data_IF_825420865059
#
_entry.id   IF_825420865059
#
_cell.length_a   1.000
_cell.length_b   1.000
_cell.length_c   1.000
_cell.angle_alpha   90.00
_cell.angle_beta   90.00
_cell.angle_gamma   90.00
#
_symmetry.space_group_name_H-M   'P 1'
#
loop_
_entity.id
_entity.type
_entity.pdbx_description
1 polymer ?
#
# COMPACT_ATOMS: atom_id res chain seq x y z
N UNK A 1 5.95 -36.17 -8.85
CA UNK A 1 5.67 -34.79 -10.41
C UNK A 1 5.54 -33.38 -9.28
N UNK A 2 6.32 -33.09 -8.31
CA UNK A 2 5.79 -32.29 -7.37
C UNK A 2 7.12 -31.03 -7.43
N UNK A 3 8.40 -31.39 -8.56
CA UNK A 3 9.40 -30.73 -8.50
C UNK A 3 9.72 -29.09 -8.97
N UNK A 4 8.51 -29.09 -10.33
CA UNK A 4 8.38 -28.04 -10.80
C UNK A 4 7.43 -26.69 -10.49
N UNK A 5 6.57 -26.79 -9.80
CA UNK A 5 5.82 -26.57 -9.33
C UNK A 5 6.91 -25.64 -8.11
N UNK A 6 7.56 -25.97 -7.38
CA UNK A 6 8.55 -25.09 -6.49
C UNK A 6 8.99 -24.73 -7.09
N UNK A 7 10.15 -24.91 -7.85
CA UNK A 7 11.20 -24.10 -8.44
C UNK A 7 10.65 -22.96 -9.23
N UNK A 8 9.32 -22.87 -9.77
CA UNK A 8 8.66 -21.59 -10.46
C UNK A 8 8.44 -20.75 -9.71
N UNK A 9 7.59 -20.70 -8.48
CA UNK A 9 7.50 -20.59 -7.22
C UNK A 9 8.77 -19.52 -6.74
N UNK A 10 9.76 -20.66 -6.66
CA UNK A 10 11.53 -19.85 -6.15
C UNK A 10 11.69 -18.86 -6.86
N UNK A 11 11.86 -19.32 -8.59
CA UNK A 11 11.88 -17.97 -9.11
C UNK A 11 11.30 -16.96 -9.68
N UNK A 12 10.11 -16.88 -9.74
CA UNK A 12 9.33 -16.05 -9.01
C UNK A 12 9.46 -14.78 -7.63
N UNK A 13 9.50 -15.24 -6.65
CA UNK A 13 10.15 -14.70 -5.59
C UNK A 13 11.74 -13.82 -5.61
N UNK A 14 12.60 -15.13 -6.40
CA UNK A 14 13.54 -14.41 -6.53
C UNK A 14 13.84 -12.78 -7.66
N UNK A 15 13.04 -12.71 -8.42
CA UNK A 15 12.95 -12.40 -9.53
C UNK A 15 12.39 -10.11 -9.19
N UNK A 16 11.30 -10.68 -8.23
CA UNK A 16 10.56 -9.73 -7.30
C UNK A 16 10.90 -9.28 -6.45
N UNK A 17 12.67 -8.49 -6.27
CA UNK A 17 13.02 -8.15 -4.92
C UNK A 17 12.04 -7.05 -4.41
N UNK A 18 11.74 -6.84 -2.71
CA UNK A 18 10.80 -6.18 -2.24
C UNK A 18 11.40 -4.87 -2.98
N UNK A 19 12.34 -4.27 -2.42
CA UNK A 19 12.95 -3.34 -3.38
C UNK A 19 12.55 -2.23 -5.16
N UNK A 20 12.31 -3.22 -5.46
CA UNK A 20 12.00 -2.62 -6.73
C UNK A 20 10.11 -2.21 -6.82
N UNK A 21 9.16 -3.02 -5.91
CA UNK A 21 7.98 -2.92 -5.68
C UNK A 21 7.93 -1.59 -4.82
N UNK A 22 8.89 -1.61 -3.75
CA UNK A 22 8.68 0.09 -3.33
C UNK A 22 9.28 0.69 -4.15
N UNK A 23 10.42 1.16 -4.59
CA UNK A 23 10.96 1.81 -6.04
C UNK A 23 9.82 2.33 -6.79
N UNK A 24 9.07 1.61 -7.30
CA UNK A 24 7.77 1.79 -8.03
C UNK A 24 6.38 2.18 -7.61
N UNK A 25 6.12 2.07 -6.50
CA UNK A 25 5.23 2.46 -5.09
C UNK A 25 5.33 4.04 -4.96
N UNK A 26 6.82 3.94 -4.46
CA UNK A 26 7.02 5.62 -4.52
C UNK A 26 7.40 6.30 -5.50
N UNK A 27 7.39 5.25 -7.03
CA UNK A 27 6.95 6.48 -7.98
C UNK A 27 5.79 7.41 -8.24
N UNK A 28 4.73 6.27 -7.93
CA UNK A 28 3.42 7.00 -8.29
C UNK A 28 3.20 8.07 -7.38
N UNK A 29 2.80 8.11 -5.87
CA UNK A 29 2.71 9.27 -4.98
C UNK A 29 3.73 10.67 -5.53
N UNK A 30 5.35 10.47 -6.12
CA UNK A 30 5.93 11.79 -6.60
C UNK A 30 5.35 12.24 -8.02
N UNK A 31 5.32 11.13 -8.64
CA UNK A 31 4.70 11.11 -10.22
C UNK A 31 2.96 12.08 -9.95
N UNK A 32 2.22 11.89 -9.03
CA UNK A 32 1.48 12.84 -8.60
C UNK A 32 1.38 14.09 -7.76
N UNK A 33 2.69 14.07 -7.45
CA UNK A 33 3.34 15.52 -6.90
C UNK A 33 3.45 16.43 -7.74
N UNK A 34 4.46 15.84 -9.04
CA UNK A 34 4.47 16.37 -10.16
C UNK A 34 3.53 16.95 -11.16
N UNK A 35 2.50 15.91 -11.29
CA UNK A 35 1.49 15.74 -12.35
C UNK A 35 0.69 15.60 -11.72
N UNK A 36 0.08 16.60 -11.41
CA UNK A 36 -1.32 16.77 -10.86
C UNK A 36 -2.76 16.31 -11.93
N UNK A 37 -3.51 15.03 -11.59
CA UNK A 37 -4.31 14.85 -12.50
C UNK A 37 -5.34 15.92 -12.84
N UNK A 38 -5.00 16.34 -14.13
CA UNK A 38 -6.40 17.32 -14.93
C UNK A 38 -7.45 16.74 -14.18
N UNK A 39 -8.69 17.32 -13.68
CA UNK A 39 -9.94 16.36 -13.34
C UNK A 39 -10.66 15.89 -14.22
N UNK A 40 -10.50 14.67 -14.60
CA UNK A 40 -11.45 13.87 -15.60
C UNK A 40 -12.46 12.99 -14.43
N UNK A 41 -13.37 14.21 -14.89
CA UNK A 41 -15.13 13.97 -13.97
C UNK A 41 -15.44 12.53 -14.25
N UNK A 42 -14.82 11.43 -13.68
CA UNK A 42 -15.91 10.39 -13.94
C UNK A 42 -17.11 10.57 -13.48
N UNK A 43 -18.17 11.05 -14.55
CA UNK A 43 -19.57 11.13 -14.38
C UNK A 43 -20.24 9.83 -14.46
N UNK A 44 -21.08 9.35 -13.42
CA UNK A 44 -21.28 8.01 -13.83
C UNK A 44 -21.81 7.37 -11.74
N UNK A 45 -22.57 8.04 -11.70
CA UNK A 45 -22.98 7.59 -10.03
C UNK A 45 -24.28 6.75 -10.22
N UNK A 46 -23.49 5.57 -10.02
CA UNK A 46 -24.43 4.63 -9.79
C UNK A 46 -25.21 4.18 -8.63
N UNK A 47 -26.10 5.02 -8.73
CA UNK A 47 -27.57 4.89 -6.94
C UNK A 47 -27.68 3.52 -6.76
N UNK A 48 -26.72 3.15 -6.31
CA UNK A 48 -26.81 1.72 -5.43
C UNK A 48 -27.22 2.05 -4.31
N UNK A 49 -28.55 1.44 -3.98
CA UNK A 49 -29.19 1.14 -2.30
C UNK A 49 -27.99 1.44 -1.32
N UNK A 50 -27.73 2.13 0.01
CA UNK A 50 -26.72 1.60 0.59
C UNK A 50 -26.59 0.85 1.37
N UNK A 51 -27.31 -0.07 1.61
CA UNK A 51 -27.15 -1.53 2.38
C UNK A 51 -26.52 -2.57 1.49
N UNK A 52 -26.98 -2.29 0.31
CA UNK A 52 -26.18 -3.07 -0.81
C UNK A 52 -24.77 -2.87 -1.19
N UNK A 53 -24.24 -1.57 -1.13
CA UNK A 53 -23.05 -0.81 -1.11
C UNK A 53 -22.21 -1.10 0.22
N UNK A 54 -22.69 -1.15 1.32
CA UNK A 54 -22.05 -1.94 2.42
C UNK A 54 -22.06 -3.33 2.54
N UNK A 55 -22.75 -4.32 1.65
CA UNK A 55 -22.66 -5.17 1.70
C UNK A 55 -21.19 -5.53 0.95
N UNK A 56 -21.52 -5.17 -0.43
CA UNK A 56 -20.58 -5.21 -1.38
C UNK A 56 -18.82 -4.92 -0.58
N UNK A 57 -18.72 -3.63 -0.07
CA UNK A 57 -17.26 -3.08 0.55
C UNK A 57 -17.02 -3.94 1.45
N UNK A 58 -18.17 -4.97 2.43
CA UNK A 58 -18.22 -5.48 4.23
C UNK A 58 -16.96 -6.99 3.25
N UNK A 59 -17.88 -7.52 2.09
CA UNK A 59 -17.28 -8.58 0.91
C UNK A 59 -15.87 -8.88 0.43
N UNK A 60 -16.29 -7.25 -0.18
CA UNK A 60 -14.08 -7.21 -0.89
C UNK A 60 -13.18 -6.79 -0.35
N UNK A 61 -13.79 -6.26 1.30
CA UNK A 61 -12.68 -5.92 2.14
C UNK A 61 -12.41 -7.57 2.77
N UNK A 62 -13.11 -8.69 3.37
CA UNK A 62 -13.17 -9.78 3.45
C UNK A 62 -12.33 -9.91 2.40
N UNK A 63 -12.44 -10.29 1.26
CA UNK A 63 -12.10 -11.38 0.61
C UNK A 63 -10.74 -10.55 0.07
N UNK A 64 -10.10 -9.34 0.18
CA UNK A 64 -9.03 -8.97 -0.27
C UNK A 64 -8.27 -8.85 1.36
N UNK A 65 -8.79 -9.10 2.51
CA UNK A 65 -7.88 -9.68 3.19
C UNK A 65 -7.65 -11.00 3.44
N UNK A 66 -9.02 -11.84 3.36
CA UNK A 66 -8.26 -13.18 2.93
C UNK A 66 -7.16 -13.63 2.24
N UNK A 67 -6.99 -12.82 0.62
CA UNK A 67 -6.11 -13.34 -0.26
C UNK A 67 -4.78 -12.66 0.48
N UNK A 68 -4.86 -11.27 1.24
CA UNK A 68 -3.80 -11.02 1.69
C UNK A 68 -3.01 -11.81 2.55
N UNK A 69 -4.18 -12.18 3.60
CA UNK A 69 -3.61 -13.05 4.74
C UNK A 69 -3.06 -14.21 4.17
N UNK A 70 -3.48 -15.49 2.77
CA UNK A 70 -3.00 -15.86 2.04
C UNK A 70 -1.64 -16.17 1.31
N UNK A 71 -1.03 -14.61 1.03
CA UNK A 71 -0.14 -14.20 0.02
C UNK A 71 0.87 -14.40 1.42
N UNK A 72 0.66 -13.88 2.73
CA UNK A 72 1.46 -13.82 3.91
C UNK A 72 1.57 -15.00 4.29
N UNK A 73 0.45 -15.36 3.91
CA UNK A 73 1.22 -16.90 4.83
C UNK A 73 2.47 -17.88 3.96
N UNK A 74 2.39 -17.32 2.52
CA UNK A 74 3.18 -18.62 1.39
C UNK A 74 4.18 -17.54 1.37
N UNK A 75 4.27 -15.89 2.18
CA UNK A 75 5.74 -15.51 1.87
C UNK A 75 6.33 -15.49 2.65
N UNK A 76 5.71 -15.89 4.46
CA UNK A 76 6.35 -16.48 5.62
C UNK A 76 6.64 -17.96 4.93
N UNK A 77 6.56 -18.61 4.11
CA UNK A 77 7.66 -19.53 3.59
C UNK A 77 8.59 -19.83 3.06
N UNK A 78 8.88 -18.46 2.24
CA UNK A 78 9.90 -18.45 1.31
C UNK A 78 10.44 -16.71 1.47
N UNK A 79 9.88 -16.18 2.30
CA UNK A 79 10.70 -14.94 2.43
C UNK A 79 11.59 -14.62 4.01
N UNK A 80 12.91 -13.75 4.16
CA UNK A 80 13.58 -14.21 5.04
C UNK A 80 12.46 -13.13 6.48
N UNK A 81 12.27 -13.93 7.53
CA UNK A 81 11.75 -12.54 8.47
C UNK A 81 12.06 -11.66 8.40
N UNK A 82 13.56 -11.09 8.40
CA UNK A 82 14.08 -9.59 8.26
C UNK A 82 13.16 -8.97 7.12
N UNK A 83 13.04 -9.08 6.15
CA UNK A 83 12.08 -8.68 4.97
C UNK A 83 10.48 -8.02 4.82
N UNK A 84 10.14 -9.42 6.06
CA UNK A 84 9.08 -9.34 6.53
C UNK A 84 8.82 -8.13 7.72
N UNK A 85 9.33 -8.37 8.72
CA UNK A 85 9.50 -7.08 9.17
C UNK A 85 9.95 -5.53 9.18
N UNK A 86 10.79 -5.62 8.25
CA UNK A 86 10.99 -4.51 7.16
C UNK A 86 9.54 -3.46 6.69
N UNK A 87 9.25 -5.07 6.03
CA UNK A 87 7.71 -4.21 5.25
C UNK A 87 6.75 -3.82 6.22
N UNK A 88 6.59 -4.62 7.26
CA UNK A 88 5.48 -4.58 8.27
C UNK A 88 5.61 -3.16 8.54
N UNK A 89 7.09 -2.95 9.48
CA UNK A 89 7.68 -1.49 10.26
C UNK A 89 7.18 -0.54 9.01
N UNK A 90 7.40 -0.52 8.04
CA UNK A 90 7.41 0.66 6.74
C UNK A 90 5.93 1.08 6.68
N UNK A 91 4.92 -0.77 6.74
CA UNK A 91 3.11 -0.17 6.48
C UNK A 91 3.15 0.46 8.20
N UNK A 92 3.39 0.24 9.12
CA UNK A 92 2.97 1.10 10.56
C UNK A 92 3.35 2.47 9.87
N UNK A 93 4.51 2.69 9.59
CA UNK A 93 4.76 4.21 9.09
C UNK A 93 3.89 5.02 8.01
N UNK A 94 3.20 3.94 7.27
CA UNK A 94 2.38 4.64 6.32
C UNK A 94 0.91 4.73 7.01
N UNK A 95 0.69 4.22 7.71
CA UNK A 95 -0.41 4.02 8.26
C UNK A 95 -0.60 5.42 8.97
N UNK A 96 0.44 5.94 10.37
CA UNK A 96 0.89 6.58 11.31
C UNK A 96 0.71 8.03 10.16
N UNK A 97 1.30 8.27 9.19
CA UNK A 97 1.70 8.85 8.40
C UNK A 97 0.42 9.37 7.78
N UNK A 98 -1.02 8.73 7.36
CA UNK A 98 -1.78 9.15 6.81
C UNK A 98 -2.87 9.83 8.11
N UNK A 99 -2.28 8.93 9.11
CA UNK A 99 -3.21 9.20 10.36
C UNK A 99 -2.55 11.13 10.92
N UNK A 100 -1.72 11.19 10.73
CA UNK A 100 -1.39 12.59 11.67
C UNK A 100 -1.29 13.33 10.33
N UNK A 101 -1.20 12.85 8.92
CA UNK A 101 -1.65 14.40 7.57
C UNK A 101 -3.27 14.50 7.98
N UNK A 102 -4.23 13.55 8.10
CA UNK A 102 -5.33 13.33 8.02
C UNK A 102 -6.06 14.62 8.82
N UNK A 103 -5.50 14.86 10.43
CA UNK A 103 -5.97 14.92 11.36
C UNK A 103 -5.02 16.62 11.36
N UNK A 104 -3.94 16.77 10.68
CA UNK A 104 -3.48 18.22 10.52
C UNK A 104 -4.37 18.67 9.76
N UNK A 105 -4.56 18.16 8.60
CA UNK A 105 -5.52 18.77 7.47
C UNK A 105 -6.98 19.24 8.46
N UNK A 106 -7.66 18.34 9.10
CA UNK A 106 -8.71 18.71 9.86
C UNK A 106 -8.64 19.51 10.52
N UNK A 107 -7.33 20.02 11.70
CA UNK A 107 -7.10 21.09 12.17
C UNK A 107 -7.00 22.51 11.91
N UNK A 108 -6.77 22.16 10.28
CA UNK A 108 -5.85 23.75 9.50
C UNK A 108 -6.94 23.64 8.39
N UNK A 109 -8.29 23.27 8.67
CA UNK A 109 -9.55 22.78 7.70
C UNK A 109 -9.56 24.27 7.02
N UNK A 110 -9.63 25.08 7.83
CA UNK A 110 -9.91 26.75 7.44
C UNK A 110 -8.66 27.21 6.46
N UNK A 111 -7.85 27.09 6.42
CA UNK A 111 -6.87 27.28 6.46
C UNK A 111 -5.77 26.19 4.36
N UNK A 112 -6.35 25.30 4.80
CA UNK A 112 -5.92 23.79 4.14
C UNK A 112 -7.68 23.16 3.30
N UNK A 113 -7.22 23.52 2.30
CA UNK A 113 -8.34 22.09 1.42
C UNK A 113 -8.26 20.93 1.58
N UNK A 114 -9.64 20.64 1.83
CA UNK A 114 -9.92 19.08 2.00
C UNK A 114 -8.63 18.05 1.34
N UNK A 115 -8.13 17.22 1.71
CA UNK A 115 -7.66 15.78 1.02
C UNK A 115 -8.89 14.92 0.47
N UNK A 116 -8.41 14.66 -0.24
CA UNK A 116 -9.58 13.85 -1.37
C UNK A 116 -8.75 11.99 -0.77
N UNK A 117 -9.68 11.16 -1.31
CA UNK A 117 -9.19 9.80 -1.07
C UNK A 117 -7.65 9.45 -2.22
N UNK A 118 -7.73 10.15 -2.75
CA UNK A 118 -6.35 10.03 -3.84
C UNK A 118 -5.07 10.51 -3.61
N UNK A 119 -4.88 11.70 -2.76
CA UNK A 119 -4.17 12.23 -2.23
C UNK A 119 -3.52 11.55 -0.70
N UNK A 120 -4.80 10.80 0.05
CA UNK A 120 -4.45 10.28 1.12
C UNK A 120 -3.96 8.81 0.77
N UNK A 121 -4.51 8.19 -0.36
CA UNK A 121 -3.70 7.02 -1.13
C UNK A 121 -2.07 7.02 -1.43
N UNK A 122 -1.61 8.26 -1.94
CA UNK A 122 -0.66 8.88 -2.25
C UNK A 122 0.41 8.84 -0.84
N UNK A 123 -0.16 9.64 0.00
CA UNK A 123 0.46 9.59 1.37
C UNK A 123 0.94 8.04 1.92
N UNK A 124 -0.37 7.40 1.74
CA UNK A 124 -0.32 5.85 2.46
C UNK A 124 1.03 5.29 1.55
N UNK A 125 0.68 4.98 0.27
CA UNK A 125 1.69 4.86 -0.62
C UNK A 125 3.43 5.23 -0.52
N UNK A 126 3.29 6.57 -0.36
CA UNK A 126 4.71 7.34 -0.17
C UNK A 126 5.23 6.95 1.32
N UNK A 127 4.59 7.26 2.23
CA UNK A 127 4.94 7.16 3.52
C UNK A 127 5.29 5.53 3.73
N UNK A 128 4.53 4.67 3.26
CA UNK A 128 4.66 3.28 3.69
C UNK A 128 6.19 3.06 2.88
N UNK A 129 6.49 3.64 1.22
CA UNK A 129 8.04 3.13 1.08
C UNK A 129 8.65 3.94 1.25
N UNK A 130 8.93 4.90 1.64
CA UNK A 130 9.85 5.80 2.61
C UNK A 130 10.15 5.11 4.21
N UNK A 131 9.42 4.69 4.90
CA UNK A 131 9.45 3.59 5.90
C UNK A 131 10.48 2.62 5.48
N UNK A 132 10.00 1.29 4.53
CA UNK A 132 10.59 0.41 4.50
C UNK A 132 12.09 0.87 4.28
N UNK A 133 12.46 1.80 3.35
CA UNK A 133 13.68 2.73 2.68
C UNK A 133 14.30 2.65 3.52
N UNK A 134 13.88 3.40 4.58
CA UNK A 134 14.60 4.07 6.10
C UNK A 134 15.11 2.72 6.99
N UNK A 135 14.07 1.87 7.16
CA UNK A 135 14.65 1.03 7.71
C UNK A 135 15.68 -0.12 6.91
N UNK A 136 15.42 -0.21 5.74
CA UNK A 136 16.38 -0.38 4.89
C UNK A 136 17.99 -0.40 4.65
N UNK A 137 17.81 0.58 5.07
CA UNK A 137 19.22 1.66 4.90
C UNK A 137 19.71 1.93 6.58
N UNK A 138 18.98 1.94 7.71
CA UNK A 138 19.58 1.20 9.03
C UNK A 138 19.91 0.38 9.25
N UNK A 139 18.93 -0.68 8.57
CA UNK A 139 19.55 -2.13 8.61
C UNK A 139 20.88 -2.93 8.04
N UNK A 140 21.36 -1.96 7.71
CA UNK A 140 23.17 -2.20 6.77
C UNK A 140 23.93 -1.13 7.51
N UNK A 141 23.88 -0.92 8.82
CA UNK A 141 24.89 0.00 9.99
C UNK A 141 24.95 -1.02 10.60
N UNK A 142 25.89 -2.03 10.58
CA UNK A 142 26.05 -2.70 12.03
C UNK A 142 26.71 -2.27 13.10
#
# INVERSE_FOLDING_TARGET
MDDDTTRWKKKLHRLIKPDWVFALMLIGPIAALLFPPSDIAVGGEVILAWPFKAIIIIFLLLAISFIATFGVAFDKKFADDYHFQLMANGAVVGIMGVLFVSLTFDLLDMWLPQLGAKEMLSILLGSWSLGYFFYRIKGLKP
#
